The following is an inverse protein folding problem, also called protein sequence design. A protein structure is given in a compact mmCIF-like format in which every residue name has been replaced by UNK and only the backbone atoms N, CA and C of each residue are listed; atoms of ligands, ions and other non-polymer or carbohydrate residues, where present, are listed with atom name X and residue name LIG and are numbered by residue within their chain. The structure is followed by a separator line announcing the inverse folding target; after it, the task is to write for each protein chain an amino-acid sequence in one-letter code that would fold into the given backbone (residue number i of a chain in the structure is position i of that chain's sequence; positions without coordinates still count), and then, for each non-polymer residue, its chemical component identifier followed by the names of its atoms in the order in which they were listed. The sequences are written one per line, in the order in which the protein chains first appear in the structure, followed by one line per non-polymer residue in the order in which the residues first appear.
data_IF_710762190953
#
_entry.id   IF_710762190953
#
_cell.length_a   1.000
_cell.length_b   1.000
_cell.length_c   1.000
_cell.angle_alpha   90.00
_cell.angle_beta   90.00
_cell.angle_gamma   90.00
#
_symmetry.space_group_name_H-M   'P 1'
#
loop_
_entity.id
_entity.type
_entity.pdbx_description
1 polymer ?
#
# COMPACT_ATOMS: atom_id res chain seq x y z
N UNK A 1 36.84 24.33 -2.01
CA UNK A 1 35.84 23.83 -3.31
C UNK A 1 35.77 22.19 -3.58
N UNK A 2 36.39 22.12 -4.12
CA UNK A 2 36.79 20.64 -4.87
C UNK A 2 36.29 19.68 -3.66
N UNK A 3 36.54 19.75 -2.44
CA UNK A 3 35.86 18.78 -1.53
C UNK A 3 34.29 18.70 -1.14
N UNK A 4 34.19 20.20 -1.22
CA UNK A 4 31.96 20.15 -1.34
C UNK A 4 31.66 19.78 -2.12
N UNK A 5 32.23 19.43 -3.68
CA UNK A 5 31.62 19.13 -5.13
C UNK A 5 31.35 17.60 -4.43
N UNK A 6 32.75 16.78 -4.06
CA UNK A 6 33.36 15.23 -3.75
C UNK A 6 31.95 14.72 -3.00
N UNK A 7 32.02 15.73 -1.40
CA UNK A 7 31.08 15.54 -0.80
C UNK A 7 29.36 15.45 -1.22
N UNK A 8 29.34 16.56 -2.00
CA UNK A 8 28.02 16.60 -2.76
C UNK A 8 27.67 15.48 -3.45
N UNK A 9 28.30 14.77 -4.35
CA UNK A 9 28.50 13.95 -5.01
C UNK A 9 28.27 12.84 -4.23
N UNK A 10 29.13 12.41 -3.48
CA UNK A 10 29.07 11.07 -2.42
C UNK A 10 27.58 11.14 -1.42
N UNK A 11 27.26 12.29 -1.13
CA UNK A 11 25.76 12.39 -0.43
C UNK A 11 25.12 11.95 -1.39
N UNK A 12 25.02 12.04 -3.21
CA UNK A 12 23.72 11.92 -3.42
C UNK A 12 23.97 10.43 -4.36
N UNK A 13 24.82 9.97 -4.27
CA UNK A 13 24.82 8.73 -4.13
C UNK A 13 24.85 7.68 -2.94
N UNK A 14 25.17 7.98 -1.71
CA UNK A 14 24.70 7.73 0.08
C UNK A 14 22.93 7.23 0.11
N UNK A 15 22.56 8.58 -0.45
CA UNK A 15 21.06 8.65 -0.61
C UNK A 15 20.13 7.43 -1.44
N UNK A 16 20.75 6.91 -2.28
CA UNK A 16 20.06 5.81 -2.90
C UNK A 16 19.97 4.62 -2.22
N UNK A 17 21.17 4.51 -1.61
CA UNK A 17 21.55 3.24 -0.10
C UNK A 17 20.95 3.27 1.09
N UNK A 18 20.11 4.45 1.58
CA UNK A 18 18.99 4.81 2.39
C UNK A 18 17.99 4.63 2.12
N UNK A 19 16.98 3.67 2.73
CA UNK A 19 15.96 2.82 2.70
C UNK A 19 15.20 3.78 4.28
N UNK A 20 14.37 4.49 3.97
CA UNK A 20 13.95 5.28 5.32
C UNK A 20 12.53 4.43 5.37
N UNK A 21 12.55 3.90 6.99
CA UNK A 21 11.54 3.08 7.53
C UNK A 21 10.56 4.00 7.90
N UNK A 22 9.05 3.81 7.31
CA UNK A 22 8.27 4.83 7.97
C UNK A 22 7.07 3.98 8.76
N UNK A 23 7.36 2.18 8.65
CA UNK A 23 6.72 1.73 9.98
C UNK A 23 6.78 2.35 11.20
N UNK A 24 5.71 2.91 11.90
CA UNK A 24 5.50 2.82 13.27
C UNK A 24 5.44 1.81 14.13
N UNK A 25 5.04 0.41 13.78
CA UNK A 25 5.08 -0.70 14.31
C UNK A 25 6.29 -0.84 14.58
N UNK A 26 7.69 -0.83 14.47
CA UNK A 26 8.78 -0.51 13.83
C UNK A 26 9.59 0.06 15.53
N UNK A 27 8.99 0.94 15.70
CA UNK A 27 9.17 1.72 17.35
C UNK A 27 8.52 1.69 17.95
N UNK A 28 7.60 0.59 18.18
CA UNK A 28 6.87 0.34 18.83
C UNK A 28 7.70 -0.78 19.81
N UNK A 29 7.63 -1.04 21.39
CA UNK A 29 8.38 -2.22 21.88
C UNK A 29 8.05 -3.65 21.80
N UNK A 30 9.51 -4.48 21.29
CA UNK A 30 9.23 -5.85 21.09
C UNK A 30 7.88 -6.84 22.01
N UNK A 31 8.03 -5.86 23.36
CA UNK A 31 6.87 -6.37 24.51
C UNK A 31 5.80 -5.70 24.24
N UNK A 32 5.62 -4.75 24.14
CA UNK A 32 4.41 -4.01 23.53
C UNK A 32 2.74 -4.87 23.26
N UNK A 33 1.96 -5.25 24.17
CA UNK A 33 0.89 -5.98 24.09
C UNK A 33 0.61 -5.96 22.70
N UNK A 34 0.39 -4.91 21.93
CA UNK A 34 0.02 -4.99 20.72
C UNK A 34 0.93 -5.68 19.97
N UNK A 35 2.53 -5.19 20.08
CA UNK A 35 3.04 -6.20 18.80
C UNK A 35 3.04 -7.63 18.94
N UNK A 36 2.92 -8.26 20.38
CA UNK A 36 3.05 -9.63 21.05
C UNK A 36 1.88 -9.97 20.46
N UNK A 37 0.30 -9.11 20.23
CA UNK A 37 -1.06 -9.44 19.78
C UNK A 37 -0.62 -9.81 17.96
N UNK A 38 0.24 -9.38 17.59
CA UNK A 38 0.03 -9.03 15.79
C UNK A 38 0.78 -10.28 15.45
N UNK A 39 2.23 -10.48 16.10
CA UNK A 39 2.92 -11.48 15.87
C UNK A 39 2.49 -12.91 16.09
N UNK A 40 1.37 -13.32 17.66
CA UNK A 40 0.38 -14.22 17.65
C UNK A 40 -0.75 -14.83 16.51
N UNK A 41 -1.00 -13.43 16.19
CA UNK A 41 -2.15 -13.05 14.71
C UNK A 41 -1.49 -13.89 13.53
N UNK A 42 -0.27 -13.49 13.40
CA UNK A 42 1.00 -13.77 11.80
C UNK A 42 1.35 -15.40 12.04
N UNK A 43 1.09 -15.99 13.06
CA UNK A 43 2.00 -17.10 13.45
C UNK A 43 0.48 -18.04 13.57
N UNK A 44 -0.50 -18.47 14.29
CA UNK A 44 -1.60 -18.73 14.43
C UNK A 44 -2.48 -18.71 13.36
N UNK A 45 -2.67 -17.77 12.54
CA UNK A 45 -3.34 -17.42 11.11
C UNK A 45 -2.70 -16.99 10.05
N UNK A 46 -2.41 -18.26 9.30
CA UNK A 46 -1.77 -18.28 8.15
C UNK A 46 -2.06 -17.10 7.10
N UNK A 47 -1.90 -16.15 7.50
CA UNK A 47 -2.58 -15.03 6.75
C UNK A 47 -2.52 -13.63 7.18
N UNK A 48 -1.69 -12.83 6.53
CA UNK A 48 -1.68 -11.35 7.49
C UNK A 48 -2.91 -10.69 7.90
N UNK A 49 -3.17 -9.54 8.61
CA UNK A 49 -4.04 -8.87 8.51
C UNK A 49 -4.17 -8.01 7.70
N UNK A 50 -5.84 -8.33 6.96
CA UNK A 50 -6.26 -7.45 5.90
C UNK A 50 -5.80 -6.02 6.32
N UNK A 51 -5.25 -4.81 5.70
CA UNK A 51 -5.07 -3.82 6.17
C UNK A 51 -5.62 -2.80 4.90
N UNK A 52 -5.77 -3.23 3.36
CA UNK A 52 -6.29 -2.50 2.39
C UNK A 52 -7.99 -2.97 2.00
N UNK A 53 -8.86 -2.02 1.80
CA UNK A 53 -10.03 -2.40 0.50
C UNK A 53 -9.82 -1.80 -0.56
N UNK A 54 -9.83 -2.22 -1.37
CA UNK A 54 -10.14 -1.54 -3.10
C UNK A 54 -11.76 -1.77 -3.30
N UNK A 55 -12.30 -0.62 -4.33
CA UNK A 55 -13.72 -0.86 -4.57
C UNK A 55 -13.36 -0.23 -6.35
N UNK A 56 -13.66 -1.93 -7.17
CA UNK A 56 -13.90 -1.26 -8.51
C UNK A 56 -15.56 -1.48 -8.90
N UNK A 57 -16.05 0.13 -9.74
CA UNK A 57 -16.98 0.59 -9.92
C UNK A 57 -16.79 -0.17 -11.72
N UNK A 58 -18.32 -0.47 -12.04
CA UNK A 58 -18.53 -0.44 -13.31
C UNK A 58 -17.92 -1.74 -13.78
N UNK A 59 -18.05 -3.13 -13.25
CA UNK A 59 -17.23 -4.31 -13.60
C UNK A 59 -18.34 -5.36 -13.66
N UNK A 60 -18.26 -6.20 -14.17
CA UNK A 60 -19.38 -7.47 -14.51
C UNK A 60 -18.51 -8.78 -13.49
N UNK A 61 -19.13 -9.59 -12.89
CA UNK A 61 -18.78 -10.64 -12.35
C UNK A 61 -17.41 -11.01 -12.65
N UNK A 62 -17.18 -11.64 -13.61
CA UNK A 62 -16.21 -11.96 -14.75
C UNK A 62 -15.32 -11.22 -14.94
N UNK A 63 -15.63 -9.99 -15.12
CA UNK A 63 -14.34 -8.78 -14.77
C UNK A 63 -13.73 -8.61 -13.64
N UNK A 64 -14.58 -8.61 -12.44
CA UNK A 64 -14.30 -8.48 -10.88
C UNK A 64 -13.19 -10.00 -10.63
N UNK A 65 -13.88 -11.21 -11.26
CA UNK A 65 -12.40 -12.17 -10.89
C UNK A 65 -11.32 -11.94 -11.84
N UNK A 66 -10.88 -11.14 -12.70
CA UNK A 66 -9.75 -10.37 -13.51
C UNK A 66 -9.06 -9.80 -12.38
N UNK A 67 -9.91 -8.64 -12.23
CA UNK A 67 -9.15 -7.69 -11.32
C UNK A 67 -8.91 -7.86 -9.90
N UNK A 68 -9.22 -8.85 -9.47
CA UNK A 68 -8.85 -10.21 -8.26
C UNK A 68 -7.39 -10.75 -8.89
N UNK A 69 -7.29 -11.74 -9.92
CA UNK A 69 -6.04 -12.22 -10.18
C UNK A 69 -5.15 -10.84 -10.38
N UNK A 70 -5.12 -9.83 -10.74
CA UNK A 70 -4.25 -9.10 -11.15
C UNK A 70 -3.41 -7.92 -9.43
N UNK A 71 -4.59 -8.30 -8.90
CA UNK A 71 -4.08 -7.83 -7.97
C UNK A 71 -3.35 -8.68 -6.83
N UNK A 72 -3.57 -10.02 -7.15
CA UNK A 72 -2.88 -10.61 -6.40
C UNK A 72 -1.35 -10.97 -7.02
N UNK A 73 -1.56 -10.60 -8.16
CA UNK A 73 0.11 -10.48 -8.97
C UNK A 73 1.04 -9.07 -8.46
N UNK A 74 0.22 -8.37 -7.82
CA UNK A 74 1.18 -7.38 -7.72
C UNK A 74 2.11 -8.21 -6.66
N UNK A 75 3.38 -7.66 -6.71
CA UNK A 75 4.65 -7.80 -5.54
C UNK A 75 4.01 -7.23 -4.16
N UNK A 76 4.27 -7.97 -3.08
CA UNK A 76 3.91 -7.44 -1.99
C UNK A 76 2.31 -7.43 -1.10
N UNK A 77 1.38 -7.93 -2.57
CA UNK A 77 0.08 -8.20 -1.82
C UNK A 77 0.01 -9.86 -1.39
N UNK A 78 -0.35 -9.77 -0.27
CA UNK A 78 -0.06 -11.35 0.11
C UNK A 78 -1.67 -12.37 -0.04
N UNK A 79 -2.35 -11.69 -0.11
CA UNK A 79 -3.89 -11.85 -0.43
C UNK A 79 -4.63 -10.76 -0.87
N UNK A 80 -5.88 -11.56 -1.51
CA UNK A 80 -6.66 -10.74 -1.83
C UNK A 80 -7.88 -11.42 -1.58
N UNK A 81 -8.73 -11.25 -0.89
CA UNK A 81 -10.45 -11.81 -0.81
C UNK A 81 -11.37 -11.15 -1.15
N UNK A 82 -12.16 -12.31 -2.00
CA UNK A 82 -13.42 -10.98 -2.50
C UNK A 82 -14.75 -12.40 -2.44
N UNK A 83 -15.18 -12.92 -3.40
CA UNK A 83 -16.77 -13.24 -2.93
C UNK A 83 -16.50 -14.69 -3.86
N UNK A 84 -15.86 -14.72 -4.48
CA UNK A 84 -15.35 -16.54 -4.79
C UNK A 84 -14.82 -17.19 -3.42
N UNK A 85 -14.38 -16.38 -2.73
CA UNK A 85 -13.57 -17.32 -1.92
C UNK A 85 -14.25 -17.39 -0.50
N UNK A 86 -15.35 -16.94 -0.39
CA UNK A 86 -16.53 -16.69 0.44
C UNK A 86 -17.74 -17.81 -0.14
N UNK A 87 -17.60 -18.22 -1.52
CA UNK A 87 -18.64 -19.04 -2.13
C UNK A 87 -18.03 -20.47 -2.05
N UNK A 88 -17.95 -21.12 -0.62
CA UNK A 88 -17.40 -22.56 -0.79
C UNK A 88 -18.55 -23.70 -1.60
N UNK A 89 -19.08 -23.78 -2.00
CA UNK A 89 -20.08 -24.47 -2.86
C UNK A 89 -20.51 -23.91 -4.13
N UNK A 90 -19.70 -23.49 -4.70
CA UNK A 90 -19.33 -22.84 -6.37
C UNK A 90 -21.07 -22.41 -6.74
N UNK A 91 -21.86 -22.14 -5.50
CA UNK A 91 -23.51 -21.68 -6.09
C UNK A 91 -23.15 -20.69 -7.00
N UNK A 92 -24.20 -20.64 -8.11
CA UNK A 92 -24.24 -19.63 -9.13
C UNK A 92 -24.59 -18.29 -8.06
N UNK A 93 -24.31 -16.95 -8.85
CA UNK A 93 -23.91 -15.50 -7.35
C UNK A 93 -25.83 -15.80 -7.13
N UNK A 94 -26.91 -15.87 -8.25
CA UNK A 94 -28.11 -15.73 -7.69
C UNK A 94 -28.52 -16.46 -6.69
N UNK A 95 -27.80 -17.66 -6.42
CA UNK A 95 -28.06 -18.56 -5.56
C UNK A 95 -28.16 -17.95 -4.07
N UNK A 96 -26.40 -17.04 -3.72
CA UNK A 96 -25.88 -17.24 -2.74
C UNK A 96 -27.07 -15.61 -1.68
N UNK A 97 -26.68 -15.76 -0.56
CA UNK A 97 -27.69 -14.43 0.02
C UNK A 97 -27.32 -13.57 -0.44
N UNK A 98 -28.55 -12.06 -0.09
CA UNK A 98 -28.17 -11.04 -1.00
C UNK A 98 -27.36 -10.48 0.18
N UNK A 99 -27.37 -10.56 1.72
CA UNK A 99 -26.46 -9.92 2.64
C UNK A 99 -25.25 -10.53 2.14
N UNK A 100 -24.83 -11.35 1.70
CA UNK A 100 -23.23 -12.02 1.29
C UNK A 100 -23.05 -11.73 0.29
N UNK A 101 -23.66 -11.43 -0.94
CA UNK A 101 -23.41 -10.78 -2.04
C UNK A 101 -23.10 -9.05 -1.92
N UNK A 102 -24.23 -8.89 -1.39
CA UNK A 102 -24.07 -6.97 -1.26
C UNK A 102 -22.98 -6.88 -0.34
N UNK A 103 -22.02 -7.89 0.27
CA UNK A 103 -21.13 -7.59 0.85
C UNK A 103 -19.76 -7.23 0.18
N UNK A 104 -19.75 -8.24 -0.78
CA UNK A 104 -18.24 -7.93 -1.87
C UNK A 104 -19.34 -7.87 -3.10
N UNK A 105 -19.83 -7.80 -3.70
CA UNK A 105 -20.43 -7.21 -5.01
C UNK A 105 -21.74 -6.27 -4.87
N UNK A 106 -21.83 -5.52 -4.79
CA UNK A 106 -23.38 -4.45 -5.08
C UNK A 106 -23.58 -3.45 -6.42
N UNK A 107 -24.25 -3.48 -6.99
CA UNK A 107 -24.35 -2.03 -7.86
C UNK A 107 -23.06 -1.83 -8.92
N UNK A 108 -22.46 -3.37 -9.89
CA UNK A 108 -21.58 -3.54 -10.21
C UNK A 108 -20.38 -2.90 -9.82
N UNK A 109 -20.24 -2.88 -9.08
CA UNK A 109 -19.35 -2.12 -8.03
C UNK A 109 -18.77 -3.95 -7.06
N UNK A 110 -17.54 -3.79 -7.13
CA UNK A 110 -16.65 -5.40 -6.47
C UNK A 110 -16.15 -4.53 -5.45
N UNK A 111 -16.18 -4.90 -4.03
CA UNK A 111 -15.48 -4.62 -3.29
C UNK A 111 -14.25 -6.22 -2.92
N UNK A 112 -13.07 -5.54 -3.00
CA UNK A 112 -11.74 -6.59 -2.15
C UNK A 112 -11.41 -5.98 -1.11
N UNK A 113 -11.31 -7.06 -0.16
CA UNK A 113 -10.13 -7.21 0.74
C UNK A 113 -9.01 -7.73 0.68
N UNK A 114 -7.70 -6.54 0.80
CA UNK A 114 -6.45 -6.81 0.52
C UNK A 114 -5.54 -6.84 1.71
N UNK A 115 -4.67 -7.67 1.56
CA UNK A 115 -3.74 -7.61 2.52
C UNK A 115 -2.26 -7.64 1.79
N UNK A 116 -1.41 -6.64 2.39
CA UNK A 116 -0.56 -5.91 1.91
C UNK A 116 0.58 -5.93 2.85
N UNK A 117 1.57 -6.92 2.57
CA UNK A 117 2.89 -7.05 3.38
C UNK A 117 3.76 -5.49 3.94
N UNK A 118 3.95 -5.37 5.00
CA UNK A 118 4.08 -4.09 5.77
C UNK A 118 5.44 -3.48 4.97
N UNK A 119 6.63 -4.13 4.95
CA UNK A 119 7.95 -3.66 3.75
C UNK A 119 7.40 -3.23 2.33
N UNK A 120 5.87 -3.33 1.97
CA UNK A 120 6.00 -3.39 0.58
C UNK A 120 4.65 -2.34 0.31
N UNK A 121 4.00 -1.71 1.44
CA UNK A 121 3.36 -0.88 1.21
C UNK A 121 3.27 0.18 0.40
N UNK A 122 4.74 0.82 0.83
CA UNK A 122 4.69 1.79 -0.30
C UNK A 122 5.46 1.45 -1.66
N UNK A 123 5.38 0.27 -1.86
CA UNK A 123 5.40 -0.40 -3.42
C UNK A 123 4.13 -0.67 -4.35
N UNK A 124 3.37 -1.59 -2.89
CA UNK A 124 2.30 -2.24 -3.64
C UNK A 124 1.13 -0.94 -3.60
N UNK A 125 0.28 0.25 -3.02
CA UNK A 125 -0.09 0.76 -2.81
C UNK A 125 0.30 1.51 -4.16
N UNK A 126 1.04 1.92 -4.72
CA UNK A 126 1.06 3.08 -6.01
C UNK A 126 0.61 1.56 -7.37
N UNK A 127 1.15 0.45 -7.10
CA UNK A 127 0.63 -0.56 -8.55
C UNK A 127 -0.85 -1.14 -8.46
N UNK A 128 -1.02 -1.26 -7.18
CA UNK A 128 -3.05 -1.35 -7.28
C UNK A 128 -3.62 -0.03 -7.54
N UNK A 129 -2.78 1.11 -7.43
CA UNK A 129 -3.75 2.42 -8.02
C UNK A 129 -3.71 2.23 -9.42
N UNK A 130 -2.17 2.13 -9.95
CA UNK A 130 -2.24 1.99 -11.09
C UNK A 130 -3.25 0.67 -12.01
N UNK A 131 -3.65 -0.29 -11.69
CA UNK A 131 -4.54 -1.53 -11.65
C UNK A 131 -5.47 -0.87 -11.83
N UNK A 132 -6.10 -0.20 -10.92
CA UNK A 132 -7.32 -0.31 -10.66
C UNK A 132 -8.19 1.10 -11.32
N UNK A 133 -7.00 2.09 -11.68
CA UNK A 133 -7.63 3.35 -11.74
C UNK A 133 -7.77 4.61 -11.14
N UNK A 134 -7.83 5.97 -11.33
CA UNK A 134 -7.92 6.98 -10.54
C UNK A 134 -9.82 7.17 -10.72
N UNK A 135 -10.14 6.42 -11.12
CA UNK A 135 -12.01 6.25 -10.56
C UNK A 135 -12.30 5.69 -9.80
N UNK A 136 -11.29 4.57 -9.53
CA UNK A 136 -11.82 3.24 -8.48
C UNK A 136 -11.17 3.74 -7.12
N UNK A 137 -12.19 2.92 -5.76
CA UNK A 137 -11.26 3.52 -4.75
C UNK A 137 -10.46 2.73 -4.17
N UNK A 138 -9.63 3.54 -3.21
CA UNK A 138 -8.76 2.44 -2.44
C UNK A 138 -8.56 3.28 -0.83
N UNK A 139 -8.94 2.09 0.25
CA UNK A 139 -8.67 2.81 1.98
C UNK A 139 -8.22 1.54 2.61
N UNK A 140 -8.17 1.88 3.42
CA UNK A 140 -6.70 1.43 4.92
C UNK A 140 -5.80 1.10 5.63
N UNK A 141 -5.17 1.52 6.13
CA UNK A 141 -4.21 1.64 6.68
C UNK A 141 -2.57 1.84 5.93
N UNK A 142 -3.16 0.49 5.10
CA UNK A 142 -1.62 0.53 4.39
C UNK A 142 -1.54 1.60 3.33
N UNK A 143 -3.14 1.85 2.85
CA UNK A 143 -3.34 3.31 1.91
C UNK A 143 -3.06 4.43 2.32
N UNK A 144 -3.57 4.55 4.04
CA UNK A 144 -3.09 6.09 4.49
C UNK A 144 -1.70 6.35 4.74
N UNK A 145 -0.98 4.89 5.15
CA UNK A 145 0.39 4.96 5.29
C UNK A 145 1.32 5.59 4.22
N UNK A 146 0.71 4.23 2.88
CA UNK A 146 1.51 5.21 1.53
C UNK A 146 1.72 6.45 1.33
N UNK A 147 0.35 6.82 1.61
CA UNK A 147 -0.19 8.53 1.04
C UNK A 147 0.76 9.47 1.57
N UNK A 148 0.76 8.92 2.52
CA UNK A 148 0.90 9.84 4.22
C UNK A 148 2.83 10.14 3.89
N UNK A 149 3.39 8.92 3.30
CA UNK A 149 5.10 8.49 2.98
C UNK A 149 5.16 9.21 1.99
N UNK A 150 4.18 8.97 0.64
CA UNK A 150 4.50 10.36 -0.89
C UNK A 150 4.34 11.27 -0.60
N UNK A 151 3.42 11.61 0.34
CA UNK A 151 3.23 13.56 0.57
C UNK A 151 4.63 13.61 0.89
N UNK A 152 5.23 13.44 2.35
CA UNK A 152 5.95 13.58 3.21
C UNK A 152 7.27 13.79 2.18
N UNK A 153 7.52 12.65 1.60
CA UNK A 153 9.16 12.55 0.45
C UNK A 153 8.76 13.69 -0.88
N UNK A 154 7.49 14.01 -1.22
CA UNK A 154 7.30 14.48 -1.90
C UNK A 154 7.80 15.99 -1.43
N UNK A 155 7.23 17.10 -0.22
CA UNK A 155 7.44 18.11 0.46
C UNK A 155 8.60 18.16 0.65
N UNK A 156 9.66 17.21 1.10
CA UNK A 156 11.17 16.99 1.56
C UNK A 156 11.44 17.45 0.66
N UNK A 157 11.66 16.90 -0.37
CA UNK A 157 11.92 17.12 -2.44
C UNK A 157 12.24 18.68 -2.48
N UNK A 158 10.53 19.20 -2.30
CA UNK A 158 10.84 20.65 -2.25
C UNK A 158 11.23 21.39 -1.49
N UNK A 159 11.25 21.36 -0.21
CA UNK A 159 12.34 21.85 0.65
C UNK A 159 13.83 21.94 0.20
N UNK A 160 14.41 20.72 -0.03
CA UNK A 160 15.11 20.22 -0.43
C UNK A 160 16.39 20.99 -1.33
N UNK A 161 15.11 21.47 -2.72
CA UNK A 161 15.70 22.50 -4.40
C UNK A 161 15.66 23.75 -3.35
N UNK A 162 14.31 24.14 -2.44
CA UNK A 162 15.08 25.18 -1.82
C UNK A 162 15.65 25.72 -1.09
N UNK A 163 16.62 24.47 -0.18
CA UNK A 163 17.46 24.88 0.80
C UNK A 163 18.86 25.16 0.08
N UNK A 164 18.99 23.80 -0.84
CA UNK A 164 19.91 24.11 -2.23
C UNK A 164 20.49 25.42 -2.42
N UNK A 165 19.25 26.11 -3.40
CA UNK A 165 18.68 27.28 -3.97
C UNK A 165 19.86 28.50 -3.03
N UNK A 166 19.23 28.53 -1.84
CA UNK A 166 19.63 29.43 -0.70
C UNK A 166 21.28 29.24 -0.45
N UNK A 167 21.46 28.25 0.08
CA UNK A 167 23.09 27.58 0.00
C UNK A 167 23.66 28.42 -1.18
N UNK A 168 23.21 28.12 -2.22
CA UNK A 168 24.10 28.46 -3.67
C UNK A 168 24.09 30.17 -3.51
N UNK A 169 23.13 30.62 -3.24
CA UNK A 169 22.88 31.85 -3.07
C UNK A 169 23.93 32.47 -2.17
N UNK A 170 23.94 32.62 -1.28
CA UNK A 170 24.93 32.86 -0.11
C UNK A 170 25.96 32.75 -0.14
N UNK A 171 26.84 31.38 -1.00
CA UNK A 171 27.86 31.04 -1.10
C UNK A 171 28.43 31.90 -2.50
N UNK A 172 27.49 32.32 -3.21
CA UNK A 172 28.05 33.45 -4.39
C UNK A 172 28.22 34.66 -3.65
N UNK A 173 27.61 35.68 -2.68
CA UNK A 173 27.70 36.58 -1.82
C UNK A 173 28.91 36.70 -1.31
#
# INVERSE_FOLDING_TARGET
MVIFVLAAVWGAYAKQLVQVNYDMNDYLPEESSSTVSMDKMQEEFDGGIPNARVAVKDVSYAQALKYKEKLEKIKGVEEVTWLDDVNYLDMPIDMLSKDTRDLYYKDNTALYTVTIGEDSINSAVPEIRKVIGDDNAMTGSAVSTAEATSSTVSEIKKIAVIAVLIVLLVLCL
#
